data_IF_462801893276
#
_entry.id   IF_462801893276
#
_cell.length_a   1.000
_cell.length_b   1.000
_cell.length_c   1.000
_cell.angle_alpha   90.00
_cell.angle_beta   90.00
_cell.angle_gamma   90.00
#
_symmetry.space_group_name_H-M   'P 1'
#
loop_
_entity.id
_entity.type
_entity.pdbx_description
1 polymer ?
#
# COMPACT_ATOMS: atom_id res chain seq x y z
N UNK A 1 21.45 43.70 10.56
CA UNK A 1 21.83 42.10 9.74
C UNK A 1 20.23 42.40 9.17
N UNK A 2 20.36 42.23 8.09
CA UNK A 2 18.98 42.21 6.99
C UNK A 2 18.25 40.48 6.97
N UNK A 3 17.07 40.92 7.93
CA UNK A 3 16.35 39.51 7.59
C UNK A 3 16.16 38.92 6.59
N UNK A 4 16.59 38.19 5.75
CA UNK A 4 16.15 37.86 4.61
C UNK A 4 14.97 36.89 4.56
N UNK A 5 13.92 37.45 4.01
CA UNK A 5 12.94 36.76 3.62
C UNK A 5 12.76 36.02 2.48
N UNK A 6 12.76 34.24 2.17
CA UNK A 6 12.68 34.28 0.84
C UNK A 6 11.19 34.27 0.19
N UNK A 7 11.47 34.53 -0.71
CA UNK A 7 9.97 34.73 -1.61
C UNK A 7 9.10 33.35 -2.00
N UNK A 8 7.91 33.23 -1.37
CA UNK A 8 6.83 32.58 -1.45
C UNK A 8 6.66 31.78 -2.69
N UNK A 9 7.11 30.65 -3.08
CA UNK A 9 6.89 29.90 -4.38
C UNK A 9 5.61 28.79 -3.89
N UNK A 10 5.22 28.50 -5.12
CA UNK A 10 3.68 27.11 -5.13
C UNK A 10 4.31 26.19 -5.80
N UNK A 11 4.35 24.99 -5.56
CA UNK A 11 4.79 24.10 -5.83
C UNK A 11 3.38 23.36 -6.75
N UNK A 12 3.78 22.97 -8.36
CA UNK A 12 2.96 22.21 -8.78
C UNK A 12 2.87 20.65 -8.55
N UNK A 13 1.57 19.65 -8.46
CA UNK A 13 1.91 18.36 -8.06
C UNK A 13 1.80 17.88 -9.49
N UNK A 14 1.43 18.14 -10.55
CA UNK A 14 1.15 17.48 -11.60
C UNK A 14 2.31 18.15 -12.39
N UNK A 15 2.75 19.02 -12.32
CA UNK A 15 4.32 19.15 -13.08
C UNK A 15 5.17 19.01 -12.36
N UNK A 16 5.52 18.54 -10.88
CA UNK A 16 6.72 18.70 -10.12
C UNK A 16 7.64 20.17 -10.43
N UNK A 17 7.10 21.12 -10.52
CA UNK A 17 7.92 21.91 -10.69
C UNK A 17 7.61 23.14 -9.42
N UNK A 18 8.38 24.55 -9.06
CA UNK A 18 8.41 25.56 -8.40
C UNK A 18 7.90 26.49 -9.16
N UNK A 19 7.20 27.42 -8.81
CA UNK A 19 6.65 28.26 -9.98
C UNK A 19 6.49 29.56 -8.62
N UNK A 20 6.78 30.59 -9.17
CA UNK A 20 6.58 32.17 -8.19
C UNK A 20 5.39 32.81 -7.88
N UNK A 21 5.29 32.86 -6.80
CA UNK A 21 3.71 33.19 -6.37
C UNK A 21 2.87 34.75 -6.67
N UNK A 22 3.49 34.67 -8.07
CA UNK A 22 2.93 35.95 -8.83
C UNK A 22 1.62 35.27 -9.67
N UNK A 23 0.85 35.81 -9.42
CA UNK A 23 -0.96 35.31 -10.01
C UNK A 23 -0.58 35.08 -11.63
N UNK A 24 -0.07 35.93 -12.57
CA UNK A 24 -0.08 35.85 -14.21
C UNK A 24 0.74 34.43 -14.33
N UNK A 25 1.79 34.49 -13.44
CA UNK A 25 3.16 33.04 -13.42
C UNK A 25 1.93 31.39 -12.96
N UNK A 26 1.55 31.32 -12.12
CA UNK A 26 0.04 30.63 -11.91
C UNK A 26 -0.44 30.21 -13.33
N UNK A 27 -1.30 31.49 -13.38
CA UNK A 27 -2.24 31.31 -14.19
C UNK A 27 -1.72 30.51 -15.64
N UNK A 28 -0.73 31.27 -16.28
CA UNK A 28 0.57 30.84 -17.16
C UNK A 28 0.69 29.52 -16.98
N UNK A 29 0.94 28.71 -15.95
CA UNK A 29 1.28 27.36 -15.51
C UNK A 29 0.14 26.53 -16.10
N UNK A 30 -1.02 27.07 -15.02
CA UNK A 30 -2.17 26.36 -15.29
C UNK A 30 -3.01 26.27 -16.63
N UNK A 31 -2.67 27.13 -17.56
CA UNK A 31 -3.64 27.62 -18.73
C UNK A 31 -2.32 26.63 -19.51
N UNK A 32 -1.14 25.92 -19.44
CA UNK A 32 -0.19 25.47 -20.04
C UNK A 32 -0.53 24.09 -20.79
N UNK A 33 -0.25 23.79 -22.22
CA UNK A 33 -0.69 22.47 -22.68
C UNK A 33 0.11 21.14 -22.00
N UNK A 34 1.30 21.25 -21.52
CA UNK A 34 1.99 20.11 -21.10
C UNK A 34 1.07 20.03 -19.19
N UNK A 35 0.48 21.06 -18.72
CA UNK A 35 0.02 21.00 -17.40
C UNK A 35 -1.54 20.27 -17.80
N UNK A 36 -2.58 20.69 -18.72
CA UNK A 36 -3.34 19.83 -18.89
C UNK A 36 -3.63 18.66 -19.31
N UNK A 37 -2.62 18.49 -20.28
CA UNK A 37 -2.52 16.81 -20.33
C UNK A 37 -1.94 15.79 -19.14
N UNK A 38 -1.28 16.36 -18.37
CA UNK A 38 -0.79 16.17 -17.67
C UNK A 38 -1.69 15.38 -16.64
N UNK A 39 -2.59 16.67 -16.25
CA UNK A 39 -4.04 16.63 -15.38
C UNK A 39 -5.03 15.34 -16.16
N UNK A 40 -5.27 15.33 -17.19
CA UNK A 40 -6.28 14.72 -18.12
C UNK A 40 -5.95 13.57 -17.86
N UNK A 41 -4.51 12.92 -18.38
CA UNK A 41 -3.80 11.90 -18.22
C UNK A 41 -4.16 11.35 -16.75
N UNK A 42 -3.88 12.11 -15.79
CA UNK A 42 -3.93 11.65 -14.10
C UNK A 42 -5.34 11.06 -13.70
N UNK A 43 -6.28 12.32 -14.37
CA UNK A 43 -7.78 11.95 -14.33
C UNK A 43 -8.38 10.61 -14.81
N UNK A 44 -7.75 10.17 -16.16
CA UNK A 44 -7.92 9.23 -16.66
C UNK A 44 -7.23 7.96 -16.54
N UNK A 45 -6.00 8.20 -15.49
CA UNK A 45 -5.59 6.77 -14.71
C UNK A 45 -6.46 6.54 -13.35
N UNK A 46 -6.62 7.75 -12.62
CA UNK A 46 -7.66 7.55 -11.30
C UNK A 46 -8.91 6.96 -12.01
N UNK A 47 -9.44 7.46 -12.79
CA UNK A 47 -10.68 6.56 -13.28
C UNK A 47 -10.61 5.36 -13.80
N UNK A 48 -9.62 4.55 -14.46
CA UNK A 48 -9.15 3.44 -14.72
C UNK A 48 -8.84 2.39 -13.39
N UNK A 49 -7.82 3.18 -12.81
CA UNK A 49 -8.25 2.90 -11.71
C UNK A 49 -9.33 2.48 -10.26
N UNK A 50 -10.05 2.98 -10.25
CA UNK A 50 -11.67 3.13 -9.17
C UNK A 50 -11.92 1.93 -10.28
N UNK A 51 -12.55 1.76 -11.52
CA UNK A 51 -13.22 0.58 -12.02
C UNK A 51 -12.79 -0.93 -11.97
N UNK A 52 -10.82 -0.61 -12.38
CA UNK A 52 -10.25 -2.11 -11.95
C UNK A 52 -10.10 -2.12 -10.68
N UNK A 53 -10.11 -1.47 -9.65
CA UNK A 53 -10.29 -1.41 -7.93
C UNK A 53 -11.46 -2.26 -7.87
N UNK A 54 -12.39 -1.97 -8.00
CA UNK A 54 -14.14 -2.62 -7.85
C UNK A 54 -14.00 -3.66 -8.74
N UNK A 55 -13.79 -4.32 -9.54
CA UNK A 55 -13.25 -5.17 -10.36
C UNK A 55 -12.06 -6.16 -9.13
N UNK A 56 -11.42 -6.01 -9.08
CA UNK A 56 -10.50 -6.72 -8.30
C UNK A 56 -10.93 -6.96 -6.66
N UNK A 57 -11.52 -5.75 -6.03
CA UNK A 57 -12.59 -6.22 -4.89
C UNK A 57 -13.41 -7.18 -4.57
N UNK A 58 -14.15 -6.76 -5.99
CA UNK A 58 -15.20 -7.91 -6.20
C UNK A 58 -14.66 -9.16 -6.57
N UNK A 59 -13.49 -9.78 -6.94
CA UNK A 59 -12.42 -10.99 -7.07
C UNK A 59 -12.19 -11.41 -5.61
N UNK A 60 -11.38 -10.70 -5.01
CA UNK A 60 -10.94 -10.84 -3.25
C UNK A 60 -12.11 -11.44 -2.36
N UNK A 61 -13.29 -10.73 -2.17
CA UNK A 61 -14.72 -10.74 -1.96
C UNK A 61 -15.04 -12.52 -2.08
N UNK A 62 -14.66 -12.81 -3.28
CA UNK A 62 -15.07 -14.53 -3.57
C UNK A 62 -13.83 -15.10 -3.33
N UNK A 63 -12.89 -15.31 -3.66
CA UNK A 63 -11.13 -15.67 -3.30
C UNK A 63 -11.70 -15.67 -1.15
N UNK A 64 -12.11 -14.47 -0.79
CA UNK A 64 -11.60 -14.80 1.00
C UNK A 64 -13.23 -15.54 1.27
N UNK A 65 -14.47 -15.63 0.94
CA UNK A 65 -15.88 -16.76 0.75
C UNK A 65 -15.33 -18.10 0.55
N UNK A 66 -14.49 -18.19 -0.31
CA UNK A 66 -14.31 -19.75 -1.02
C UNK A 66 -12.92 -20.28 -0.18
N UNK A 67 -12.26 -19.66 0.81
CA UNK A 67 -11.13 -19.64 1.73
C UNK A 67 -11.84 -19.78 3.42
N UNK A 68 -13.19 -18.95 3.82
CA UNK A 68 -14.07 -19.18 4.70
C UNK A 68 -14.65 -20.06 4.90
N UNK A 69 -15.31 -20.81 3.85
CA UNK A 69 -16.14 -21.90 3.63
C UNK A 69 -15.09 -23.01 3.96
N UNK A 70 -13.79 -23.24 2.85
CA UNK A 70 -12.89 -24.72 3.02
C UNK A 70 -12.16 -24.38 5.09
N UNK A 71 -12.18 -22.97 5.08
CA UNK A 71 -11.43 -23.44 6.95
C UNK A 71 -12.66 -23.90 7.63
N UNK A 72 -13.74 -23.33 7.77
CA UNK A 72 -15.06 -23.80 8.13
C UNK A 72 -14.97 -25.38 8.25
N UNK A 73 -15.40 -25.98 6.96
CA UNK A 73 -15.22 -27.18 6.76
C UNK A 73 -14.22 -27.92 7.21
N UNK A 74 -13.09 -27.67 7.06
CA UNK A 74 -12.16 -28.17 7.62
C UNK A 74 -11.71 -27.78 9.10
N UNK A 75 -12.32 -27.37 9.97
CA UNK A 75 -12.94 -26.65 11.32
C UNK A 75 -13.84 -27.84 11.76
N UNK A 76 -14.87 -27.87 11.00
CA UNK A 76 -16.08 -29.11 10.62
C UNK A 76 -15.45 -30.76 10.87
N UNK A 77 -14.76 -30.79 9.87
CA UNK A 77 -14.14 -32.35 9.69
C UNK A 77 -12.79 -32.59 11.13
N UNK A 78 -12.30 -31.47 11.21
CA UNK A 78 -11.76 -31.67 12.68
C UNK A 78 -12.45 -32.26 13.74
N UNK A 79 -13.56 -31.33 14.11
CA UNK A 79 -14.64 -31.78 15.10
C UNK A 79 -15.15 -32.81 15.22
N UNK A 80 -15.70 -33.20 13.84
CA UNK A 80 -16.18 -35.06 13.30
C UNK A 80 -15.20 -36.03 13.65
N UNK A 81 -14.21 -35.40 13.17
CA UNK A 81 -13.14 -36.78 13.46
C UNK A 81 -12.73 -36.82 15.43
N UNK A 82 -12.57 -35.99 16.01
CA UNK A 82 -12.74 -35.39 17.33
C UNK A 82 -13.93 -35.72 17.87
N UNK A 83 -14.65 -36.35 18.00
CA UNK A 83 -15.76 -36.60 17.79
C UNK A 83 -16.14 -37.91 19.15
N UNK A 84 -16.97 -37.44 20.14
CA UNK A 84 -17.22 -38.24 21.50
C UNK A 84 -15.58 -38.70 22.01
N UNK A 85 -14.79 -37.92 22.23
CA UNK A 85 -14.08 -37.65 23.76
C UNK A 85 -14.46 -36.30 24.18
N UNK A 86 -14.67 -36.32 25.31
CA UNK A 86 -15.22 -35.30 26.07
C UNK A 86 -13.95 -34.66 27.07
N UNK A 87 -13.52 -33.29 27.28
CA UNK A 87 -13.27 -32.67 28.10
C UNK A 87 -11.93 -32.34 28.33
N UNK A 88 -11.75 -30.74 28.59
CA UNK A 88 -10.11 -30.30 28.86
C UNK A 88 -8.88 -30.92 28.47
N UNK A 89 -8.15 -30.70 27.57
CA UNK A 89 -6.93 -30.32 27.60
C UNK A 89 -6.22 -28.89 27.83
N UNK A 90 -6.47 -28.17 29.07
CA UNK A 90 -5.54 -26.72 29.40
C UNK A 90 -3.62 -27.21 28.83
N UNK A 91 -3.27 -26.33 28.56
CA UNK A 91 -1.95 -26.75 28.02
C UNK A 91 -1.47 -27.94 26.67
N UNK A 92 -0.66 -27.75 25.75
CA UNK A 92 0.61 -26.83 25.86
C UNK A 92 1.12 -25.92 24.91
N UNK A 93 1.13 -24.45 24.79
CA UNK A 93 2.05 -24.08 23.82
C UNK A 93 3.50 -24.67 23.11
N UNK A 94 2.96 -24.83 21.46
CA UNK A 94 4.50 -24.59 20.82
C UNK A 94 4.30 -23.95 19.19
N UNK A 95 4.81 -22.63 19.63
CA UNK A 95 5.14 -21.32 18.58
C UNK A 95 5.95 -22.23 17.72
N UNK A 96 6.10 -23.07 17.11
CA UNK A 96 7.38 -23.63 16.27
C UNK A 96 7.88 -23.15 14.59
N UNK A 97 8.30 -21.67 14.97
CA UNK A 97 9.30 -21.02 13.79
C UNK A 97 10.06 -22.07 13.24
N UNK A 98 9.61 -22.88 12.12
CA UNK A 98 10.82 -23.45 11.39
C UNK A 98 12.01 -22.43 11.00
N UNK A 99 12.80 -22.13 11.74
CA UNK A 99 14.39 -21.70 11.25
C UNK A 99 15.31 -22.72 11.04
N UNK A 100 15.76 -22.51 9.11
CA UNK A 100 16.48 -22.22 8.83
C UNK A 100 17.81 -23.28 9.16
N UNK A 101 18.56 -23.56 7.89
CA UNK A 101 18.34 -24.15 6.81
C UNK A 101 18.64 -25.91 6.72
N UNK A 102 19.34 -26.73 5.91
CA UNK A 102 19.77 -26.58 4.17
C UNK A 102 19.08 -27.68 3.38
N UNK A 103 19.33 -28.10 2.39
CA UNK A 103 20.87 -28.05 1.15
C UNK A 103 20.54 -27.67 -0.32
N UNK A 104 20.76 -28.64 -1.01
CA UNK A 104 20.81 -28.62 -2.03
C UNK A 104 21.20 -29.83 -2.58
N UNK A 105 21.30 -30.26 -4.35
CA UNK A 105 21.47 -28.93 -5.22
C UNK A 105 20.34 -29.30 -6.46
N UNK A 106 20.03 -27.62 -6.82
CA UNK A 106 20.36 -27.33 -7.95
C UNK A 106 18.89 -27.78 -9.12
N UNK A 107 18.49 -27.40 -9.55
CA UNK A 107 17.85 -26.96 -11.01
C UNK A 107 17.55 -25.37 -11.32
N UNK A 108 17.55 -25.09 -12.89
CA UNK A 108 17.49 -24.17 -13.46
C UNK A 108 16.84 -22.82 -13.03
N UNK A 109 17.44 -21.49 -13.07
CA UNK A 109 17.28 -20.35 -12.75
C UNK A 109 15.92 -19.29 -13.46
N UNK A 110 15.50 -18.57 -12.40
CA UNK A 110 15.21 -17.13 -12.84
C UNK A 110 13.92 -16.74 -12.53
N UNK A 111 14.05 -15.49 -11.65
CA UNK A 111 13.36 -14.37 -11.32
C UNK A 111 13.53 -13.58 -10.02
N UNK A 112 14.17 -12.10 -10.99
CA UNK A 112 14.02 -11.57 -9.69
C UNK A 112 13.11 -9.93 -9.15
N UNK A 113 12.64 -9.51 -8.24
CA UNK A 113 11.66 -8.97 -7.87
C UNK A 113 11.76 -8.67 -5.89
N UNK A 114 12.40 -7.59 -5.37
CA UNK A 114 12.41 -7.74 -4.14
C UNK A 114 11.11 -6.68 -3.70
N UNK A 115 10.48 -7.10 -2.35
CA UNK A 115 9.60 -6.54 -2.34
C UNK A 115 9.49 -6.22 -0.28
N UNK A 116 10.63 -5.16 -0.15
CA UNK A 116 10.74 -4.35 1.17
C UNK A 116 11.02 -2.94 1.23
N UNK A 117 10.66 -2.00 1.79
CA UNK A 117 10.24 -1.73 3.05
C UNK A 117 9.39 -0.52 2.79
N UNK A 118 8.08 0.27 3.00
CA UNK A 118 7.91 1.75 3.04
C UNK A 118 7.85 2.06 4.42
N UNK A 119 8.43 2.91 5.62
CA UNK A 119 8.55 2.26 6.57
C UNK A 119 9.60 3.93 7.26
N UNK A 120 8.97 5.13 6.67
CA UNK A 120 9.46 6.43 7.64
C UNK A 120 8.62 7.25 7.82
N UNK A 121 8.79 7.57 9.21
CA UNK A 121 7.89 8.27 10.12
C UNK A 121 7.73 9.86 9.61
N UNK A 122 6.46 10.19 10.15
CA UNK A 122 6.43 11.86 9.62
C UNK A 122 6.88 12.07 11.24
N UNK A 123 7.92 13.35 10.66
CA UNK A 123 8.12 14.08 12.49
C UNK A 123 7.28 14.77 12.55
N UNK A 124 7.04 15.29 14.20
CA UNK A 124 6.07 16.00 14.11
C UNK A 124 6.30 17.32 14.76
N UNK A 125 5.32 18.36 14.82
CA UNK A 125 5.44 19.60 15.49
C UNK A 125 6.98 20.05 15.83
N UNK A 126 7.08 21.38 15.51
CA UNK A 126 7.88 22.52 15.89
C UNK A 126 6.66 23.20 16.59
N UNK A 127 7.44 23.83 17.46
CA UNK A 127 6.55 24.88 18.41
C UNK A 127 6.58 26.43 17.81
N UNK A 128 5.89 26.64 18.42
CA UNK A 128 5.85 28.41 18.09
C UNK A 128 6.36 29.17 19.54
N UNK A 129 7.78 30.19 18.57
CA UNK A 129 8.16 31.67 19.95
C UNK A 129 7.59 32.50 19.75
N UNK A 130 7.98 33.72 20.41
CA UNK A 130 7.09 34.67 20.46
C UNK A 130 8.05 36.17 19.44
#
# INVERSE_FOLDING_TARGET
ADYWKSQPRKFCQYCKCWIADNKPSVDFHERGKNHKENVAAKIAEIRKKSVQKAKQDKKMCKQFATMEEAAAKAYEEDLKRMGLEGGTCTSRAKAETPRAQTAGPASTASAASTLSTVSTAYPAAYPAAQ
#
